data_IF_371562267680
#
_entry.id   IF_371562267680
#
_cell.length_a   1.000
_cell.length_b   1.000
_cell.length_c   1.000
_cell.angle_alpha   90.00
_cell.angle_beta   90.00
_cell.angle_gamma   90.00
#
_symmetry.space_group_name_H-M   'P 1'
#
loop_
_entity.id
_entity.type
_entity.pdbx_description
1 polymer ?
#
# COMPACT_ATOMS: atom_id res chain seq x y z
N UNK A 1 2.64 -16.13 41.80
CA UNK A 1 2.10 -16.62 40.46
C UNK A 1 0.31 -16.72 40.79
N UNK A 2 -0.37 -15.27 40.14
CA UNK A 2 -1.48 -15.19 39.93
C UNK A 2 -2.20 -16.44 39.11
N UNK A 3 -3.60 -17.19 39.77
CA UNK A 3 -4.26 -18.39 39.17
C UNK A 3 -4.95 -17.69 38.07
N UNK A 4 -4.77 -18.25 36.72
CA UNK A 4 -5.86 -17.97 35.88
C UNK A 4 -7.17 -18.99 36.50
N UNK A 5 -7.80 -18.17 36.85
CA UNK A 5 -9.82 -18.68 36.49
C UNK A 5 -9.87 -19.42 35.48
N UNK A 6 -10.53 -20.47 35.40
CA UNK A 6 -11.00 -21.40 34.17
C UNK A 6 -12.03 -20.74 33.58
N UNK A 7 -11.74 -20.91 32.60
CA UNK A 7 -13.14 -19.94 31.84
C UNK A 7 -14.68 -20.88 31.55
N UNK A 8 -15.53 -19.86 31.38
CA UNK A 8 -17.46 -20.37 31.68
C UNK A 8 -16.87 -20.73 30.16
N UNK A 9 -18.03 -22.00 29.86
CA UNK A 9 -18.28 -23.25 29.00
C UNK A 9 -18.59 -22.29 27.82
N UNK A 10 -18.29 -21.96 26.84
CA UNK A 10 -18.78 -20.83 25.90
C UNK A 10 -18.00 -19.97 25.44
N UNK A 11 -16.87 -19.53 26.52
CA UNK A 11 -15.91 -18.85 25.69
C UNK A 11 -14.52 -19.37 25.21
N UNK A 12 -15.09 -18.78 23.81
CA UNK A 12 -13.77 -19.02 22.81
C UNK A 12 -12.10 -18.09 23.70
N UNK A 13 -11.29 -18.55 23.73
CA UNK A 13 -9.98 -18.35 23.87
C UNK A 13 -9.89 -17.45 22.91
N UNK A 14 -10.04 -17.35 21.77
CA UNK A 14 -10.28 -16.81 20.27
C UNK A 14 -10.66 -15.20 20.68
N UNK A 15 -12.01 -15.13 21.19
CA UNK A 15 -12.79 -14.27 21.34
C UNK A 15 -12.29 -12.85 21.97
N UNK A 16 -11.43 -13.57 23.03
CA UNK A 16 -10.97 -12.64 24.25
C UNK A 16 -9.57 -12.27 23.47
N UNK A 17 -8.79 -12.89 22.83
CA UNK A 17 -7.48 -12.28 22.13
C UNK A 17 -8.16 -11.16 21.00
N UNK A 18 -8.73 -11.38 20.28
CA UNK A 18 -9.71 -10.81 19.10
C UNK A 18 -10.01 -9.52 19.58
N UNK A 19 -10.60 -9.37 21.05
CA UNK A 19 -11.20 -8.42 22.06
C UNK A 19 -10.03 -7.43 21.48
N UNK A 20 -9.27 -8.08 22.64
CA UNK A 20 -7.53 -7.19 23.39
C UNK A 20 -6.86 -6.54 22.28
N UNK A 21 -6.94 -7.64 20.89
CA UNK A 21 -6.24 -6.80 20.04
C UNK A 21 -7.05 -5.91 18.96
N UNK A 22 -8.02 -5.67 19.17
CA UNK A 22 -8.67 -4.41 18.62
C UNK A 22 -8.65 -3.42 19.87
N UNK A 23 -8.83 -3.67 21.33
CA UNK A 23 -8.78 -2.66 22.65
C UNK A 23 -6.97 -1.77 22.28
N UNK A 24 -6.03 -2.68 22.29
CA UNK A 24 -4.63 -2.46 21.78
C UNK A 24 -4.71 -1.89 20.60
N UNK A 25 -5.03 -1.85 19.49
CA UNK A 25 -4.79 -1.12 18.45
C UNK A 25 -5.75 0.14 18.54
N UNK A 26 -6.72 -0.10 18.85
CA UNK A 26 -7.73 1.33 19.22
C UNK A 26 -7.14 2.36 19.98
N UNK A 27 -6.13 2.02 21.09
CA UNK A 27 -5.47 3.03 22.11
C UNK A 27 -4.74 2.96 21.83
N UNK A 28 -3.38 2.55 20.71
CA UNK A 28 -2.03 2.73 20.18
C UNK A 28 -2.67 3.79 18.79
N UNK A 29 -3.55 3.88 18.07
CA UNK A 29 -3.61 4.57 17.21
C UNK A 29 -4.46 6.02 17.77
N UNK A 30 -4.95 6.05 19.13
CA UNK A 30 -5.18 7.07 20.08
C UNK A 30 -4.03 7.78 19.93
N UNK A 31 -3.45 7.19 20.85
CA UNK A 31 -1.60 7.96 21.26
C UNK A 31 -1.22 8.13 20.21
N UNK A 32 -0.72 7.82 19.38
CA UNK A 32 -0.23 8.24 17.62
C UNK A 32 -0.54 9.61 17.29
N UNK A 33 -2.06 9.55 17.43
CA UNK A 33 -2.55 10.41 16.79
C UNK A 33 -2.31 11.79 18.21
N UNK A 34 -2.53 11.36 19.40
CA UNK A 34 -2.27 12.60 20.42
C UNK A 34 -1.42 13.16 19.92
N UNK A 35 0.09 12.38 20.41
CA UNK A 35 1.54 12.82 20.30
C UNK A 35 1.66 13.42 18.57
N UNK A 36 0.69 13.68 17.37
CA UNK A 36 0.80 14.28 16.75
C UNK A 36 0.31 15.54 16.84
N UNK A 37 -0.89 15.29 17.40
CA UNK A 37 -1.40 16.86 17.43
C UNK A 37 -1.07 17.80 18.50
N UNK A 38 -0.28 17.21 19.97
CA UNK A 38 0.56 17.65 20.39
C UNK A 38 1.78 18.47 19.20
N UNK A 39 2.34 17.68 18.96
CA UNK A 39 3.43 18.44 17.79
C UNK A 39 3.01 18.90 17.29
N UNK A 40 2.23 19.10 16.36
CA UNK A 40 1.58 19.76 15.31
C UNK A 40 1.05 21.00 16.20
N UNK A 41 0.53 20.95 17.21
CA UNK A 41 -0.14 21.82 17.53
C UNK A 41 -1.96 22.13 16.61
N UNK A 42 -1.70 21.07 16.16
CA UNK A 42 -3.54 21.17 15.64
C UNK A 42 -3.82 19.68 16.09
N UNK A 43 -5.54 20.03 16.42
CA UNK A 43 -6.21 18.70 17.07
C UNK A 43 -7.06 17.64 16.25
N UNK A 44 -7.13 18.29 15.04
CA UNK A 44 -7.89 17.09 14.08
C UNK A 44 -7.04 16.27 13.09
N UNK A 45 -5.88 16.40 13.11
CA UNK A 45 -4.83 15.53 12.45
C UNK A 45 -4.87 14.10 12.91
N UNK A 46 -4.31 13.43 12.11
CA UNK A 46 -4.39 12.07 11.83
C UNK A 46 -3.40 11.94 11.27
N UNK A 47 -2.94 10.44 11.77
CA UNK A 47 -1.98 9.57 11.31
C UNK A 47 -2.20 8.86 9.74
N UNK A 48 -1.13 9.18 8.76
CA UNK A 48 -1.23 9.13 7.50
C UNK A 48 -0.41 7.81 7.40
N UNK A 49 -0.88 6.51 6.77
CA UNK A 49 -0.34 5.11 6.59
C UNK A 49 0.17 5.22 5.22
N UNK A 50 -0.11 5.77 4.18
CA UNK A 50 0.61 5.73 2.70
C UNK A 50 1.38 6.79 2.70
N UNK A 51 2.74 6.25 1.88
CA UNK A 51 3.71 7.06 2.07
C UNK A 51 3.01 8.73 1.50
N UNK A 52 2.52 8.37 0.28
CA UNK A 52 2.21 9.81 0.19
C UNK A 52 1.38 10.80 0.62
N UNK A 53 0.72 10.31 1.49
CA UNK A 53 -0.62 11.08 1.97
C UNK A 53 0.12 11.34 3.66
N UNK A 54 1.59 10.40 3.78
CA UNK A 54 2.43 10.92 4.94
C UNK A 54 3.21 12.03 4.75
N UNK A 55 3.61 11.72 3.35
CA UNK A 55 4.63 13.19 2.87
C UNK A 55 4.11 14.26 2.79
N UNK A 56 3.13 14.20 2.17
CA UNK A 56 2.38 15.31 1.86
C UNK A 56 1.64 15.44 3.07
N UNK A 57 0.79 15.16 4.17
CA UNK A 57 -0.04 15.63 5.31
C UNK A 57 1.48 16.07 6.07
N UNK A 58 2.02 15.04 6.94
CA UNK A 58 2.89 14.90 8.38
C UNK A 58 4.39 15.40 7.79
N UNK A 59 4.80 14.86 6.66
CA UNK A 59 6.32 15.39 6.56
C UNK A 59 6.60 16.74 6.21
N UNK A 60 5.63 17.07 4.79
CA UNK A 60 6.31 18.49 4.45
C UNK A 60 4.87 19.14 4.81
N UNK A 61 3.50 19.33 5.07
CA UNK A 61 2.62 19.25 6.00
C UNK A 61 3.05 20.14 7.19
N UNK A 62 3.51 19.15 7.96
CA UNK A 62 3.74 19.73 9.50
C UNK A 62 4.88 19.52 10.08
N UNK A 63 5.97 19.35 9.02
CA UNK A 63 7.76 18.77 9.72
C UNK A 63 7.76 18.47 10.21
N UNK A 64 6.78 17.09 10.43
CA UNK A 64 7.07 15.76 11.28
C UNK A 64 7.30 14.90 10.71
N UNK A 65 8.91 13.83 11.34
CA UNK A 65 9.23 12.85 10.63
C UNK A 65 8.61 12.09 11.81
N UNK A 66 8.35 10.98 11.38
CA UNK A 66 7.77 9.44 12.15
C UNK A 66 8.89 8.24 12.09
N UNK A 67 9.53 8.09 12.87
CA UNK A 67 10.79 7.04 13.35
C UNK A 67 10.00 5.64 13.25
N UNK A 68 10.11 4.67 12.62
CA UNK A 68 9.73 3.72 12.62
C UNK A 68 10.73 2.36 12.60
N UNK A 69 10.29 0.82 12.82
CA UNK A 69 11.18 -0.08 12.62
C UNK A 69 11.33 -0.59 10.86
N UNK A 70 12.78 -0.82 11.12
CA UNK A 70 12.85 -1.52 9.16
C UNK A 70 12.46 -2.75 9.02
N UNK A 71 11.78 -3.72 10.52
CA UNK A 71 11.65 -4.95 10.00
C UNK A 71 10.04 -4.75 10.11
N UNK A 72 9.16 -4.16 10.18
CA UNK A 72 8.33 -3.80 10.05
C UNK A 72 7.31 -3.16 8.72
N UNK A 73 6.43 -3.44 8.16
CA UNK A 73 5.95 -2.59 6.99
C UNK A 73 5.73 -1.00 7.60
N UNK A 74 5.70 -0.39 6.86
CA UNK A 74 4.70 1.10 7.22
C UNK A 74 3.44 0.93 6.71
N UNK A 75 2.68 0.50 7.36
CA UNK A 75 0.66 0.82 7.08
C UNK A 75 0.40 0.44 7.78
N UNK A 76 -1.03 1.07 7.74
CA UNK A 76 -1.98 1.16 8.97
C UNK A 76 -2.18 -0.38 9.81
N UNK A 77 -2.67 0.16 11.27
CA UNK A 77 -2.39 -0.95 12.07
C UNK A 77 -4.02 -1.99 11.93
N UNK A 78 -4.35 -1.83 11.29
CA UNK A 78 -5.30 -2.74 11.26
C UNK A 78 -5.10 -4.16 10.12
N UNK A 79 -4.03 -3.79 9.09
CA UNK A 79 -3.05 -4.60 8.46
C UNK A 79 -2.14 -5.70 9.12
N UNK A 80 -1.83 -5.21 10.36
CA UNK A 80 -1.31 -6.08 11.43
C UNK A 80 -2.17 -7.17 11.76
N UNK A 81 -2.29 -8.40 11.46
CA UNK A 81 -2.81 -9.17 12.26
C UNK A 81 -1.89 -9.78 13.69
N UNK A 82 -3.18 -9.97 14.47
CA UNK A 82 -2.35 -11.37 15.93
C UNK A 82 -1.38 -10.59 16.52
N UNK A 83 -2.37 -10.96 18.15
CA UNK A 83 -2.42 -10.10 19.30
C UNK A 83 -0.98 -9.81 19.29
N UNK A 84 0.23 -10.98 19.57
CA UNK A 84 1.61 -10.65 19.86
C UNK A 84 2.49 -9.26 18.80
N UNK A 85 2.18 -9.27 17.17
CA UNK A 85 2.38 -8.17 16.23
C UNK A 85 1.47 -6.60 16.99
N UNK A 86 0.76 -6.66 17.49
CA UNK A 86 0.35 -5.42 18.07
C UNK A 86 0.80 -5.42 19.18
N UNK A 87 0.95 -6.26 20.31
CA UNK A 87 1.46 -5.97 21.75
C UNK A 87 3.31 -5.10 21.35
N UNK A 88 3.80 -6.13 20.24
CA UNK A 88 5.36 -5.55 20.25
C UNK A 88 5.26 -4.24 19.40
N UNK A 89 3.97 -3.97 18.72
CA UNK A 89 4.41 -1.90 18.12
C UNK A 89 4.11 -1.32 19.27
N UNK A 90 3.33 -1.66 20.06
CA UNK A 90 3.14 -0.69 21.45
C UNK A 90 3.79 -0.93 22.31
N UNK A 91 4.83 -1.69 22.70
CA UNK A 91 5.66 -1.62 23.30
C UNK A 91 6.87 -0.81 22.80
N UNK A 92 7.36 -0.68 21.14
CA UNK A 92 8.18 -0.28 20.52
C UNK A 92 7.65 1.46 21.13
N UNK A 93 6.47 1.70 20.83
CA UNK A 93 6.13 3.15 20.72
C UNK A 93 5.87 3.18 22.26
N UNK A 94 6.19 2.82 23.67
CA UNK A 94 5.99 2.97 25.03
C UNK A 94 7.08 3.35 25.32
N UNK A 95 8.34 2.16 24.47
CA UNK A 95 9.68 2.64 24.44
C UNK A 95 10.25 3.47 24.12
N UNK A 96 9.80 4.77 23.25
CA UNK A 96 10.20 5.48 22.35
C UNK A 96 11.39 4.86 21.52
N UNK A 97 11.23 3.92 20.60
CA UNK A 97 12.02 3.34 19.62
C UNK A 97 11.18 3.45 18.03
N UNK A 98 9.53 3.73 18.26
CA UNK A 98 9.07 4.44 17.19
C UNK A 98 8.58 5.40 17.87
N UNK A 99 8.81 6.73 17.49
CA UNK A 99 8.08 7.61 17.48
C UNK A 99 8.24 9.14 16.85
N UNK A 100 7.50 10.27 17.19
CA UNK A 100 7.58 11.02 16.50
C UNK A 100 9.07 12.38 16.39
N UNK A 101 9.33 12.99 15.47
CA UNK A 101 10.46 13.74 15.50
C UNK A 101 10.13 14.86 14.95
N UNK A 102 10.51 16.33 14.88
CA UNK A 102 10.63 17.59 13.62
C UNK A 102 12.05 16.93 12.48
N UNK A 103 11.58 17.31 11.56
CA UNK A 103 11.70 17.30 10.11
C UNK A 103 13.12 18.21 10.57
N UNK A 104 14.68 17.93 9.94
CA UNK A 104 15.31 18.79 9.80
C UNK A 104 15.14 19.50 8.23
N UNK A 105 16.10 20.80 8.37
CA UNK A 105 16.00 21.11 7.01
C UNK A 105 17.00 20.30 6.09
N UNK A 106 17.94 19.59 6.49
CA UNK A 106 18.59 18.42 5.28
C UNK A 106 17.79 17.27 5.20
N UNK A 107 17.14 16.72 6.04
CA UNK A 107 16.37 15.81 5.80
C UNK A 107 15.18 16.24 4.39
N UNK A 108 14.76 17.50 4.75
CA UNK A 108 13.57 18.19 4.17
C UNK A 108 14.01 18.12 2.48
N UNK A 109 15.56 19.18 2.52
CA UNK A 109 15.80 19.00 1.21
C UNK A 109 16.11 17.72 0.44
N UNK A 110 16.78 16.44 1.25
CA UNK A 110 16.73 15.38 0.96
C UNK A 110 15.77 14.71 0.25
N UNK A 111 14.51 14.82 0.95
CA UNK A 111 13.25 14.52 0.44
C UNK A 111 12.76 15.38 -0.60
N UNK A 112 12.75 16.30 -1.30
CA UNK A 112 12.82 17.33 -2.02
C UNK A 112 13.31 16.26 -3.42
N UNK A 113 14.73 15.30 -3.46
CA UNK A 113 15.12 15.25 -4.13
C UNK A 113 14.91 14.00 -4.55
N UNK A 114 14.82 13.20 -3.26
CA UNK A 114 14.29 11.43 -3.60
C UNK A 114 12.84 11.57 -2.68
N UNK A 115 11.69 11.63 -2.84
CA UNK A 115 10.70 11.23 -1.48
C UNK A 115 10.80 9.97 -0.64
N UNK A 116 11.60 9.31 -1.51
CA UNK A 116 11.47 7.71 -0.75
C UNK A 116 12.34 7.94 0.69
N UNK A 117 13.38 8.95 0.71
CA UNK A 117 14.59 9.02 1.52
C UNK A 117 13.61 9.26 2.68
N UNK A 118 12.53 10.00 2.85
CA UNK A 118 11.82 10.33 4.06
C UNK A 118 11.04 9.37 4.14
N UNK A 119 10.82 7.91 3.97
CA UNK A 119 9.88 6.75 4.16
C UNK A 119 9.97 6.35 5.44
N UNK A 120 8.91 6.04 6.29
CA UNK A 120 9.46 6.13 7.48
C UNK A 120 10.09 4.35 8.47
N UNK A 121 9.61 3.69 7.18
CA UNK A 121 9.94 2.22 7.09
C UNK A 121 9.70 1.30 5.27
N UNK A 122 9.93 0.43 5.68
CA UNK A 122 10.11 -0.40 4.06
C UNK A 122 8.06 -0.34 4.25
N UNK A 123 7.73 0.08 2.55
CA UNK A 123 6.87 -0.24 2.54
C UNK A 123 6.10 -1.36 1.87
N UNK A 124 7.44 -2.21 1.34
CA UNK A 124 7.35 -3.30 0.91
C UNK A 124 9.11 -4.60 1.31
N UNK A 125 8.79 -5.71 2.64
CA UNK A 125 9.71 -6.34 2.73
C UNK A 125 10.52 -6.95 1.60
N UNK A 126 10.34 -6.34 0.25
CA UNK A 126 11.16 -6.62 -0.70
C UNK A 126 10.16 -7.85 -1.55
N UNK A 127 8.92 -7.94 -0.98
CA UNK A 127 7.52 -8.21 -1.41
C UNK A 127 7.20 -7.57 -2.81
N UNK A 128 6.57 -8.37 -3.84
CA UNK A 128 5.63 -7.68 -4.95
C UNK A 128 4.43 -7.17 -4.33
N UNK A 129 4.13 -5.29 -4.50
CA UNK A 129 3.01 -5.38 -3.70
C UNK A 129 1.71 -6.15 -4.51
N UNK A 130 0.85 -6.22 -3.21
CA UNK A 130 -0.28 -6.90 -3.64
C UNK A 130 -1.31 -6.03 -4.67
N UNK A 131 -1.33 -6.87 -5.85
CA UNK A 131 -2.33 -6.02 -6.65
C UNK A 131 -3.76 -6.79 -6.94
N UNK A 132 -3.80 -7.65 -5.85
CA UNK A 132 -5.17 -7.91 -4.95
C UNK A 132 -5.45 -9.01 -6.23
N UNK A 133 -6.79 -9.58 -6.72
CA UNK A 133 -7.06 -10.99 -7.16
C UNK A 133 -6.24 -11.34 -8.45
N UNK A 134 -5.78 -12.22 -9.62
CA UNK A 134 -5.73 -12.36 -10.78
C UNK A 134 -6.93 -12.62 -11.62
N UNK A 135 -7.91 -13.33 -10.60
CA UNK A 135 -9.26 -13.73 -11.39
C UNK A 135 -10.25 -12.63 -11.62
N UNK A 136 -9.96 -11.35 -11.29
CA UNK A 136 -10.99 -10.55 -11.63
C UNK A 136 -11.43 -10.36 -13.39
N UNK A 137 -13.11 -10.12 -13.23
CA UNK A 137 -13.83 -10.27 -13.93
C UNK A 137 -13.65 -12.16 -14.25
N UNK A 138 -12.88 -13.39 -14.27
CA UNK A 138 -12.89 -14.81 -14.42
C UNK A 138 -14.31 -15.20 -14.20
N UNK A 139 -15.11 -16.01 -14.59
CA UNK A 139 -16.05 -17.20 -14.33
C UNK A 139 -15.65 -18.38 -12.94
N UNK A 140 -16.03 -17.68 -11.83
CA UNK A 140 -15.63 -18.51 -10.44
C UNK A 140 -16.83 -19.74 -11.10
N UNK A 141 -15.90 -20.96 -10.08
CA UNK A 141 -16.84 -21.90 -9.90
C UNK A 141 -18.40 -21.78 -9.04
N UNK A 142 -19.06 -22.38 -9.63
CA UNK A 142 -20.70 -22.26 -9.20
C UNK A 142 -21.26 -23.84 -8.99
N UNK A 143 -21.61 -24.05 -7.55
CA UNK A 143 -21.72 -25.32 -7.23
C UNK A 143 -23.23 -25.73 -7.95
N UNK A 144 -24.36 -25.02 -8.29
CA UNK A 144 -25.71 -24.85 -9.21
C UNK A 144 -24.78 -24.46 -10.80
N UNK A 145 -25.02 -25.56 -11.25
CA UNK A 145 -24.58 -24.98 -13.00
C UNK A 145 -26.28 -25.00 -13.61
N UNK A 146 -25.87 -24.75 -15.03
CA UNK A 146 -27.16 -24.38 -16.06
C UNK A 146 -27.61 -25.94 -16.25
N UNK A 147 -28.89 -26.61 -15.56
CA UNK A 147 -29.55 -27.75 -16.21
C UNK A 147 -28.87 -28.17 -17.49
N UNK A 148 -29.33 -27.27 -18.65
CA UNK A 148 -28.73 -27.96 -20.21
C UNK A 148 -27.30 -27.88 -19.99
N UNK A 149 -26.36 -27.74 -19.51
CA UNK A 149 -24.79 -27.24 -19.47
C UNK A 149 -24.31 -26.22 -20.68
N UNK A 150 -25.14 -25.54 -20.72
CA UNK A 150 -25.06 -24.10 -21.71
C UNK A 150 -23.76 -23.76 -21.18
N UNK A 151 -23.26 -22.95 -21.91
CA UNK A 151 -22.12 -21.99 -21.48
C UNK A 151 -22.67 -20.53 -21.51
N UNK A 152 -22.49 -19.73 -20.84
CA UNK A 152 -23.20 -18.74 -20.02
C UNK A 152 -23.21 -17.27 -21.12
N UNK A 153 -23.82 -16.27 -21.22
CA UNK A 153 -24.32 -15.66 -22.20
C UNK A 153 -23.21 -14.70 -22.81
N UNK A 154 -22.08 -14.93 -21.40
CA UNK A 154 -20.66 -14.24 -22.25
C UNK A 154 -19.63 -15.15 -21.57
N UNK A 155 -18.55 -14.59 -22.63
CA UNK A 155 -17.07 -14.85 -22.48
C UNK A 155 -16.76 -14.13 -21.32
N UNK A 156 -16.26 -14.92 -20.18
CA UNK A 156 -15.14 -14.20 -18.62
C UNK A 156 -14.06 -15.03 -18.37
N UNK A 157 -12.99 -14.32 -19.69
CA UNK A 157 -11.38 -15.34 -19.31
C UNK A 157 -10.77 -14.85 -18.41
N UNK A 158 -11.45 -13.65 -17.84
CA UNK A 158 -10.49 -13.13 -16.55
C UNK A 158 -9.82 -11.90 -17.50
N UNK A 159 -8.74 -11.01 -16.62
CA UNK A 159 -8.18 -9.74 -17.15
C UNK A 159 -7.53 -10.05 -18.50
N UNK A 160 -7.75 -9.29 -19.29
CA UNK A 160 -7.15 -9.25 -20.47
C UNK A 160 -5.85 -8.63 -20.68
N UNK A 161 -5.02 -8.07 -19.48
CA UNK A 161 -3.71 -7.65 -19.59
C UNK A 161 -2.85 -8.41 -18.34
N UNK A 162 -1.70 -8.31 -18.14
CA UNK A 162 -0.87 -8.59 -17.55
C UNK A 162 -0.89 -7.35 -16.01
N UNK A 163 -0.48 -7.65 -14.88
CA UNK A 163 -0.86 -7.04 -13.59
C UNK A 163 0.70 -6.13 -13.27
N UNK A 164 1.84 -6.06 -14.24
CA UNK A 164 2.69 -5.66 -14.41
C UNK A 164 3.14 -5.67 -15.70
N UNK A 165 3.70 -4.81 -15.98
CA UNK A 165 4.21 -4.28 -17.32
C UNK A 165 5.86 -4.04 -17.31
N UNK A 166 6.89 -4.94 -17.69
CA UNK A 166 7.89 -4.76 -17.21
C UNK A 166 8.72 -3.49 -18.26
N UNK A 167 9.58 -3.16 -17.70
CA UNK A 167 10.48 -1.83 -18.09
C UNK A 167 10.98 -2.56 -19.16
N UNK A 168 11.84 -3.62 -19.60
CA UNK A 168 11.87 -4.11 -20.93
C UNK A 168 10.49 -4.26 -21.95
N UNK A 169 9.35 -4.57 -21.91
CA UNK A 169 8.23 -4.61 -22.23
C UNK A 169 7.62 -3.07 -22.57
N UNK A 170 7.77 -2.41 -21.89
CA UNK A 170 7.58 -0.95 -22.16
C UNK A 170 8.75 -0.59 -23.33
N UNK A 171 9.97 -0.30 -22.72
CA UNK A 171 10.67 0.24 -23.56
C UNK A 171 10.77 -0.57 -25.06
N UNK A 172 10.24 -1.98 -25.11
CA UNK A 172 9.74 -2.57 -26.76
C UNK A 172 8.46 -1.81 -27.09
N UNK A 173 7.74 -2.03 -26.44
CA UNK A 173 6.68 -0.97 -27.11
C UNK A 173 6.83 0.58 -27.77
N UNK A 174 7.56 1.06 -26.46
CA UNK A 174 8.37 2.33 -27.22
C UNK A 174 9.30 2.31 -28.38
N UNK A 175 9.59 1.63 -28.73
CA UNK A 175 10.13 1.60 -29.75
C UNK A 175 9.66 1.13 -31.12
N UNK A 176 8.61 0.18 -30.67
CA UNK A 176 7.94 -0.25 -32.13
C UNK A 176 6.98 0.83 -32.53
N UNK A 177 6.48 2.11 -31.77
CA UNK A 177 5.59 3.12 -32.03
C UNK A 177 6.53 3.95 -32.34
N UNK A 178 8.09 4.46 -32.14
CA UNK A 178 8.78 5.07 -33.22
C UNK A 178 9.24 4.71 -34.26
N UNK A 179 9.35 3.48 -34.15
CA UNK A 179 9.54 2.58 -35.57
C UNK A 179 8.40 2.94 -36.27
N UNK A 180 7.26 2.92 -36.02
CA UNK A 180 5.69 2.90 -37.00
C UNK A 180 6.18 4.50 -37.21
N UNK A 181 6.40 5.01 -36.47
CA UNK A 181 6.52 6.57 -36.64
C UNK A 181 7.12 7.34 -37.61
N UNK A 182 8.63 7.31 -38.11
CA UNK A 182 9.49 6.52 -38.93
C UNK A 182 8.88 6.29 -40.15
N UNK A 183 8.14 5.01 -40.01
CA UNK A 183 7.64 4.53 -41.35
C UNK A 183 6.55 5.57 -41.78
N UNK A 184 5.69 5.72 -41.08
CA UNK A 184 4.53 6.80 -41.35
C UNK A 184 4.98 8.32 -42.12
N UNK A 185 6.10 8.98 -41.25
CA UNK A 185 7.08 9.73 -41.66
C UNK A 185 7.66 9.66 -43.46
N UNK A 186 8.27 8.64 -43.63
CA UNK A 186 9.37 8.13 -44.86
C UNK A 186 7.95 7.74 -45.88
N UNK A 187 6.61 7.49 -45.66
CA UNK A 187 6.01 7.43 -46.77
C UNK A 187 5.34 8.24 -46.91
N UNK A 188 4.85 9.26 -46.21
CA UNK A 188 4.63 10.48 -45.97
C UNK A 188 5.66 11.61 -47.01
N UNK A 189 6.86 11.60 -47.00
CA UNK A 189 8.04 11.69 -47.77
C UNK A 189 7.82 11.38 -49.13
N UNK A 190 7.62 10.43 -49.19
CA UNK A 190 7.24 9.57 -50.63
C UNK A 190 5.62 10.08 -51.49
N UNK A 191 5.38 10.71 -50.72
CA UNK A 191 4.10 10.98 -51.64
C UNK A 191 3.77 12.79 -51.42
N UNK A 192 5.25 12.73 -51.94
CA UNK A 192 5.12 14.85 -52.41
C UNK A 192 6.12 14.81 -53.38
N UNK A 193 6.41 13.56 -54.37
CA UNK A 193 6.76 13.73 -55.48
C UNK A 193 6.22 13.18 -56.48
N UNK A 194 4.66 13.44 -56.85
CA UNK A 194 4.23 13.39 -58.23
C UNK A 194 3.49 14.54 -57.93
N UNK A 195 4.20 16.09 -58.91
CA UNK A 195 3.15 16.57 -59.55
C UNK A 195 4.49 17.90 -60.02
N UNK A 196 4.73 17.45 -61.37
CA UNK A 196 5.35 17.92 -62.77
C UNK A 196 5.89 17.26 -63.64
N UNK A 197 4.57 17.07 -64.81
CA UNK A 197 4.80 17.31 -66.13
C UNK A 197 3.75 17.69 -67.19
#
# INVERSE_FOLDING_TARGET
>A
MPGREPLQLGETLRGQYARREMMLRSNLRKAINAELAHLSGRADVRMRWSLKEYLDDIFFGLGIRFTWVRYLLFTNLSKHTGLDVILHITSLWETGVIHFARVTDAEREAALRDPLSAAPGPLHLGLPEWYGRSDIKARRYRWKKNPLNLPGRYERNGPKSAKTVSAEAEAAADAEVEEAKRRVMVTAAGAGIVDTV
#
